data_IF_347491679509
#
_entry.id   IF_347491679509
#
_cell.length_a   1.000
_cell.length_b   1.000
_cell.length_c   1.000
_cell.angle_alpha   90.00
_cell.angle_beta   90.00
_cell.angle_gamma   90.00
#
_symmetry.space_group_name_H-M   'P 1'
#
loop_
_entity.id
_entity.type
_entity.pdbx_description
1 polymer ?
#
# COMPACT_ATOMS: atom_id res chain seq x y z
N UNK A 1 -21.70 21.62 -17.59
CA UNK A 1 -21.60 20.76 -16.26
C UNK A 1 -22.48 20.16 -16.17
N UNK A 2 -22.31 18.95 -15.88
CA UNK A 2 -22.93 17.59 -15.23
C UNK A 2 -22.22 16.88 -14.33
N UNK A 3 -23.26 16.73 -12.64
CA UNK A 3 -23.27 16.58 -11.69
C UNK A 3 -24.35 15.79 -10.93
N UNK A 4 -24.54 14.72 -9.95
CA UNK A 4 -24.86 13.93 -9.54
C UNK A 4 -24.74 14.24 -7.90
N UNK A 5 -26.35 14.61 -7.31
CA UNK A 5 -26.67 14.42 -6.00
C UNK A 5 -25.84 13.25 -5.19
N UNK A 6 -25.19 13.56 -4.12
CA UNK A 6 -24.60 11.93 -3.75
C UNK A 6 -26.22 12.18 -2.40
N UNK A 7 -26.73 11.06 -1.54
CA UNK A 7 -27.15 11.17 -0.53
C UNK A 7 -26.37 11.75 0.90
N UNK A 8 -27.05 12.60 1.67
CA UNK A 8 -26.41 12.94 3.09
C UNK A 8 -25.62 11.75 3.71
N UNK A 9 -24.45 11.64 4.33
CA UNK A 9 -24.13 10.48 5.20
C UNK A 9 -23.45 11.16 5.98
N UNK A 10 -23.66 10.37 7.54
CA UNK A 10 -22.91 10.41 8.52
C UNK A 10 -21.62 10.29 8.78
N UNK A 11 -20.39 10.90 9.34
CA UNK A 11 -19.09 11.06 8.97
C UNK A 11 -18.45 10.48 10.23
N UNK A 12 -18.18 9.16 10.41
CA UNK A 12 -17.43 9.01 11.88
C UNK A 12 -15.46 8.65 11.62
N UNK A 13 -14.77 8.55 12.16
CA UNK A 13 -13.23 7.92 12.13
C UNK A 13 -13.61 6.71 11.99
N UNK A 14 -14.06 5.86 11.40
CA UNK A 14 -13.74 4.67 10.91
C UNK A 14 -14.01 4.99 9.18
N UNK A 15 -14.42 5.90 8.53
CA UNK A 15 -13.88 6.78 7.92
C UNK A 15 -13.00 7.63 7.20
N UNK A 16 -11.88 7.48 8.10
CA UNK A 16 -10.95 8.00 8.28
C UNK A 16 -9.50 7.25 7.59
N UNK A 17 -8.66 7.38 6.79
CA UNK A 17 -7.95 7.05 6.15
C UNK A 17 -6.12 7.88 5.81
N UNK A 18 -5.12 7.49 6.44
CA UNK A 18 -3.87 8.25 6.18
C UNK A 18 -3.68 8.36 5.02
N UNK A 19 -3.24 9.80 5.19
CA UNK A 19 -2.94 10.20 3.60
C UNK A 19 -1.54 9.85 3.16
N UNK A 20 -0.76 10.09 2.20
CA UNK A 20 0.41 9.51 1.70
C UNK A 20 1.01 9.76 2.67
N UNK A 21 1.04 10.91 3.04
CA UNK A 21 2.48 11.15 4.03
C UNK A 21 2.49 11.44 5.63
N UNK A 22 1.10 10.64 5.77
CA UNK A 22 1.00 10.11 6.98
C UNK A 22 0.94 8.84 7.14
N UNK A 23 0.57 8.12 5.92
CA UNK A 23 0.72 6.59 5.68
C UNK A 23 2.11 5.72 7.12
N UNK A 24 2.49 5.84 6.89
CA UNK A 24 4.25 5.29 7.55
C UNK A 24 4.22 5.50 8.96
N UNK A 25 3.61 6.41 9.45
CA UNK A 25 3.68 6.81 11.30
C UNK A 25 2.73 5.75 11.28
N UNK A 26 1.32 5.60 10.53
CA UNK A 26 -0.29 4.96 11.18
C UNK A 26 -0.31 3.71 10.79
N UNK A 27 0.74 3.41 10.16
CA UNK A 27 1.19 1.79 10.17
C UNK A 27 1.96 1.30 11.60
N UNK A 28 2.93 2.26 11.89
CA UNK A 28 3.95 1.96 12.76
C UNK A 28 3.28 2.30 13.78
N UNK A 29 2.48 2.63 13.92
CA UNK A 29 1.78 3.05 15.38
C UNK A 29 0.58 1.46 15.45
N UNK A 30 0.40 0.70 14.33
CA UNK A 30 -0.92 -0.10 14.72
C UNK A 30 0.04 -1.82 14.19
N UNK A 31 0.84 -1.64 13.34
CA UNK A 31 1.75 -2.81 13.05
C UNK A 31 3.52 -3.07 13.58
N UNK A 32 3.67 -2.15 14.04
CA UNK A 32 5.20 -2.25 14.75
C UNK A 32 5.87 -2.59 13.45
N UNK A 33 5.80 -2.62 12.20
CA UNK A 33 6.89 -3.80 11.37
C UNK A 33 8.46 -3.07 11.83
N UNK A 34 9.50 -4.06 11.85
CA UNK A 34 10.85 -4.01 11.80
C UNK A 34 11.62 -3.54 10.73
N UNK A 35 11.06 -3.76 9.49
CA UNK A 35 11.37 -4.17 8.09
C UNK A 35 10.43 -3.17 7.02
N UNK A 36 10.40 -2.26 6.30
CA UNK A 36 9.89 -1.90 5.43
C UNK A 36 10.23 -2.08 4.23
N UNK A 37 9.64 -2.82 3.09
CA UNK A 37 9.82 -3.12 1.83
C UNK A 37 9.37 -2.02 0.72
N UNK A 38 10.06 -0.96 0.35
CA UNK A 38 9.85 0.36 -0.65
C UNK A 38 10.32 -0.34 -2.20
N UNK A 39 8.89 0.13 -3.08
CA UNK A 39 9.73 0.51 -4.46
C UNK A 39 10.24 1.57 -4.77
N UNK A 40 10.72 2.02 -5.57
CA UNK A 40 11.75 2.95 -6.77
C UNK A 40 10.73 4.31 -6.36
N UNK A 41 9.57 4.49 -7.03
CA UNK A 41 9.00 5.43 -6.71
C UNK A 41 8.24 6.29 -5.56
N UNK A 42 8.54 4.48 -4.14
CA UNK A 42 7.18 5.11 -3.27
C UNK A 42 8.98 5.53 -2.20
N UNK A 43 9.86 4.94 -2.34
CA UNK A 43 11.06 5.61 -1.67
C UNK A 43 11.26 7.18 -1.80
N UNK A 44 10.85 7.83 -3.15
CA UNK A 44 10.87 9.52 -3.70
C UNK A 44 10.16 10.13 -2.56
N UNK A 45 9.19 9.75 -1.71
CA UNK A 45 7.99 10.42 -1.04
C UNK A 45 7.88 9.82 0.47
N UNK A 46 8.65 8.67 0.66
CA UNK A 46 8.62 8.09 2.28
C UNK A 46 9.49 9.31 3.37
N UNK A 47 9.32 9.46 4.17
CA UNK A 47 9.87 10.14 5.46
C UNK A 47 10.44 8.95 6.32
N UNK A 48 11.58 8.40 6.36
CA UNK A 48 12.48 7.62 7.24
C UNK A 48 12.04 8.31 8.96
N UNK A 49 11.85 9.80 9.14
CA UNK A 49 12.01 10.25 10.80
C UNK A 49 10.43 9.72 11.36
N UNK A 50 9.32 9.25 10.26
CA UNK A 50 8.16 8.67 10.86
C UNK A 50 8.24 7.49 11.60
N UNK A 51 9.16 6.65 11.02
CA UNK A 51 9.10 5.37 11.72
C UNK A 51 10.75 5.28 12.20
N UNK A 52 11.21 5.71 13.33
CA UNK A 52 12.50 5.37 13.80
C UNK A 52 12.80 4.01 14.47
N UNK A 53 13.60 3.14 14.01
CA UNK A 53 14.53 2.18 14.29
C UNK A 53 13.90 1.26 13.31
N UNK A 54 13.12 1.83 11.80
CA UNK A 54 12.42 0.15 11.51
C UNK A 54 14.15 0.33 10.04
N UNK A 55 14.32 -1.18 9.47
CA UNK A 55 15.44 -1.14 8.19
C UNK A 55 14.14 -0.91 6.78
N UNK A 56 14.71 0.13 6.21
CA UNK A 56 14.25 0.20 5.00
C UNK A 56 14.67 -0.71 3.79
N UNK A 57 14.43 -1.21 3.27
CA UNK A 57 15.09 -1.90 2.20
C UNK A 57 14.45 -2.18 0.95
N UNK A 58 15.15 -1.59 -0.20
CA UNK A 58 14.73 -1.22 -1.52
C UNK A 58 14.16 -2.79 -1.87
N UNK A 59 13.06 -2.77 -2.41
CA UNK A 59 12.44 -3.88 -3.31
C UNK A 59 12.88 -3.97 -4.53
N UNK A 60 14.00 -5.06 -5.20
CA UNK A 60 14.03 -5.06 -6.24
C UNK A 60 13.79 -5.12 -7.04
N UNK A 61 13.88 -4.87 -8.22
CA UNK A 61 13.01 -4.28 -10.04
C UNK A 61 12.65 -5.86 -10.20
N UNK A 62 11.04 -5.53 -11.22
CA UNK A 62 10.44 -6.87 -11.31
C UNK A 62 10.65 -6.67 -13.04
N UNK A 63 11.38 -7.75 -13.01
CA UNK A 63 11.52 -7.64 -14.53
C UNK A 63 10.88 -8.42 -15.29
N UNK A 64 10.15 -9.29 -14.40
CA UNK A 64 9.19 -10.45 -15.44
C UNK A 64 7.17 -10.07 -14.69
N UNK A 65 6.93 -8.63 -14.80
CA UNK A 65 5.83 -8.85 -14.07
C UNK A 65 4.72 -9.38 -14.41
N UNK A 66 4.87 -10.26 -15.33
CA UNK A 66 3.78 -11.25 -15.96
C UNK A 66 3.70 -12.74 -15.56
N UNK A 67 4.97 -12.60 -14.43
CA UNK A 67 5.07 -14.18 -13.87
C UNK A 67 4.01 -13.65 -12.34
N UNK A 68 3.77 -12.84 -12.04
CA UNK A 68 2.98 -12.45 -10.49
C UNK A 68 1.76 -13.50 -10.78
N UNK A 69 1.18 -14.08 -9.83
CA UNK A 69 0.23 -14.97 -9.53
C UNK A 69 -1.09 -13.99 -9.85
N UNK A 70 -1.54 -14.45 -10.72
CA UNK A 70 -2.67 -13.59 -10.69
C UNK A 70 -4.28 -14.66 -10.50
N UNK A 71 -3.83 -15.79 -9.32
CA UNK A 71 -5.15 -16.25 -9.12
C UNK A 71 -5.86 -17.08 -9.84
N UNK A 72 -5.69 -17.19 -10.79
CA UNK A 72 -5.90 -18.46 -12.15
C UNK A 72 -4.28 -19.04 -12.27
N UNK A 73 -4.58 -20.10 -11.71
CA UNK A 73 -3.92 -21.68 -11.88
C UNK A 73 -4.31 -22.28 -12.97
N UNK A 74 -4.26 -22.50 -13.67
CA UNK A 74 -4.90 -23.43 -14.78
C UNK A 74 -5.46 -24.84 -14.07
N UNK A 75 -6.27 -25.21 -14.21
CA UNK A 75 -6.96 -26.27 -13.96
C UNK A 75 -7.10 -26.67 -14.72
N UNK A 76 -5.85 -28.07 -15.42
CA UNK A 76 -5.96 -29.23 -15.61
C UNK A 76 -5.87 -28.94 -17.62
N UNK A 77 -4.94 -29.67 -18.22
CA UNK A 77 -5.03 -29.64 -19.83
C UNK A 77 -4.02 -30.83 -19.76
N UNK A 78 -3.80 -31.78 -18.72
CA UNK A 78 -2.88 -33.00 -19.29
C UNK A 78 -3.04 -34.25 -18.69
N UNK A 79 -4.61 -34.63 -18.58
CA UNK A 79 -5.00 -36.03 -18.65
C UNK A 79 -6.09 -36.32 -19.61
#
# INVERSE_FOLDING_TARGET
DRYIELPAQAYDATQINPTRDTRLRWMQSVVQCTHYIAGAGEREYLNEADAPGITFVQRDEISDSGLAYTGESELTSHW
#
